data_IF_645848812879
#
_entry.id   IF_645848812879
#
_cell.length_a   1.000
_cell.length_b   1.000
_cell.length_c   1.000
_cell.angle_alpha   90.00
_cell.angle_beta   90.00
_cell.angle_gamma   90.00
#
_symmetry.space_group_name_H-M   'P 1'
#
loop_
_entity.id
_entity.type
_entity.pdbx_description
1 polymer ?
#
# COMPACT_ATOMS: atom_id res chain seq x y z
N UNK A 1 5.94 1.18 -16.49
CA UNK A 1 7.45 0.80 -16.00
C UNK A 1 8.48 2.07 -15.95
N UNK A 2 7.94 2.84 -16.55
CA UNK A 2 9.09 3.65 -17.10
C UNK A 2 9.71 4.70 -16.33
N UNK A 3 8.48 4.97 -15.08
CA UNK A 3 8.81 5.84 -14.03
C UNK A 3 8.74 4.90 -12.62
N UNK A 4 9.33 3.73 -12.27
CA UNK A 4 9.83 3.08 -11.40
C UNK A 4 10.62 4.12 -10.39
N UNK A 5 10.13 3.66 -8.96
CA UNK A 5 10.98 4.54 -8.20
C UNK A 5 11.07 5.88 -8.12
N UNK A 6 10.82 6.76 -8.85
CA UNK A 6 10.74 8.55 -9.06
C UNK A 6 9.62 9.26 -8.13
N UNK A 7 8.84 8.63 -7.42
CA UNK A 7 7.50 8.79 -6.71
C UNK A 7 6.68 8.94 -7.24
N UNK A 8 6.42 8.79 -8.85
CA UNK A 8 5.15 9.16 -9.39
C UNK A 8 3.82 7.68 -8.99
N UNK A 9 4.35 6.49 -8.49
CA UNK A 9 3.65 5.55 -7.91
C UNK A 9 2.60 6.09 -6.83
N UNK A 10 3.03 6.36 -6.11
CA UNK A 10 2.60 6.99 -5.08
C UNK A 10 1.15 7.87 -5.17
N UNK A 11 1.38 9.04 -6.33
CA UNK A 11 0.14 9.53 -6.56
C UNK A 11 -0.58 9.31 -7.80
N UNK A 12 -0.49 8.60 -8.39
CA UNK A 12 -0.87 7.55 -9.64
C UNK A 12 -2.04 6.62 -9.14
N UNK A 13 -1.82 6.14 -7.92
CA UNK A 13 -2.51 4.71 -7.65
C UNK A 13 -3.77 5.71 -6.72
N UNK A 14 -3.57 6.70 -6.52
CA UNK A 14 -4.25 7.89 -5.35
C UNK A 14 -5.19 8.47 -6.38
N UNK A 15 -4.56 8.82 -7.52
CA UNK A 15 -5.51 9.79 -8.85
C UNK A 15 -6.82 9.28 -9.64
N UNK A 16 -5.75 7.88 -9.40
CA UNK A 16 -6.68 6.63 -10.12
C UNK A 16 -7.50 6.01 -9.55
N UNK A 17 -7.63 6.16 -7.84
CA UNK A 17 -8.39 5.22 -6.67
C UNK A 17 -8.27 4.20 -6.79
N UNK A 18 -7.70 3.28 -6.93
CA UNK A 18 -7.39 2.14 -7.45
C UNK A 18 -6.15 1.04 -6.14
N UNK A 19 -6.57 1.98 -5.14
CA UNK A 19 -5.62 1.59 -3.84
C UNK A 19 -5.88 0.28 -3.03
N UNK A 20 -7.03 0.43 -3.55
CA UNK A 20 -8.17 -0.68 -1.77
C UNK A 20 -8.17 -2.02 -2.11
N UNK A 21 -8.42 -2.94 -1.36
CA UNK A 21 -8.37 -4.05 -0.85
C UNK A 21 -9.02 -4.85 -2.81
N UNK A 22 -8.47 -5.02 -2.94
CA UNK A 22 -8.92 -5.89 -4.61
C UNK A 22 -8.40 -4.95 -6.03
N UNK A 23 -8.64 -4.30 -5.44
CA UNK A 23 -7.90 -2.94 -6.81
C UNK A 23 -6.85 -3.32 -6.94
N UNK A 24 -6.39 -2.98 -8.39
CA UNK A 24 -5.35 -2.90 -9.63
C UNK A 24 -3.76 -2.40 -8.76
N UNK A 25 -4.36 -1.52 -7.85
CA UNK A 25 -3.29 -1.03 -6.89
C UNK A 25 -2.83 -1.44 -5.33
N UNK A 26 -3.56 -2.38 -5.21
CA UNK A 26 -4.10 -2.77 -3.70
C UNK A 26 -3.04 -2.97 -2.76
N UNK A 27 -3.27 -2.06 -1.61
CA UNK A 27 -1.96 -1.08 -0.89
C UNK A 27 -1.85 -2.26 0.43
N UNK A 28 -3.03 -2.83 0.29
CA UNK A 28 -3.09 -3.61 1.66
C UNK A 28 -2.43 -4.89 2.25
N UNK A 29 -1.53 -5.24 0.96
CA UNK A 29 -1.21 -6.77 1.00
C UNK A 29 0.08 -6.73 -0.18
N UNK A 30 1.48 -6.95 0.56
CA UNK A 30 2.68 -7.04 -0.06
C UNK A 30 2.91 -8.39 -0.51
N UNK A 31 3.44 -9.10 -1.45
CA UNK A 31 4.22 -10.32 -1.84
C UNK A 31 5.97 -10.13 -2.18
N UNK A 32 6.53 -11.63 -1.85
CA UNK A 32 7.33 -11.96 -2.37
C UNK A 32 7.69 -13.40 -2.03
N UNK A 33 9.08 -13.87 -2.75
CA UNK A 33 9.80 -15.15 -2.23
C UNK A 33 10.13 -15.27 -0.98
N UNK A 34 10.19 -16.50 -0.49
CA UNK A 34 10.06 -17.06 0.64
C UNK A 34 12.00 -16.71 0.84
N UNK A 35 12.00 -15.77 0.93
CA UNK A 35 13.71 -15.22 1.71
C UNK A 35 14.34 -16.59 2.85
N UNK A 36 13.65 -17.13 3.60
CA UNK A 36 14.01 -18.00 4.47
C UNK A 36 13.67 -19.82 3.61
N UNK A 37 13.65 -19.70 2.30
CA UNK A 37 13.43 -20.60 2.21
C UNK A 37 14.71 -21.32 1.32
N UNK A 38 15.40 -22.71 0.37
CA UNK A 38 16.17 -23.16 0.02
C UNK A 38 16.37 -22.87 -1.22
N UNK A 39 16.99 -22.68 -2.38
CA UNK A 39 16.90 -22.84 -3.69
C UNK A 39 16.91 -24.10 -4.07
N UNK A 40 17.35 -25.22 -4.00
CA UNK A 40 17.59 -26.85 -4.25
C UNK A 40 16.37 -27.54 -3.89
N UNK A 41 14.87 -26.46 -3.72
CA UNK A 41 13.94 -27.03 -3.23
C UNK A 41 13.30 -27.09 -4.67
N UNK A 42 12.34 -27.99 -4.77
CA UNK A 42 11.04 -27.79 -5.97
C UNK A 42 10.68 -26.72 -5.91
N UNK A 43 10.06 -26.12 -7.10
CA UNK A 43 9.49 -24.97 -7.28
C UNK A 43 7.98 -24.88 -6.59
N UNK A 44 7.63 -24.22 -5.37
CA UNK A 44 6.11 -24.23 -4.74
C UNK A 44 6.10 -25.09 -3.46
N UNK A 45 7.58 -25.80 -3.10
CA UNK A 45 7.71 -26.74 -2.04
C UNK A 45 7.18 -26.26 -1.04
N UNK A 46 7.05 -25.69 -0.09
CA UNK A 46 6.94 -25.18 1.51
C UNK A 46 8.28 -24.59 2.04
N UNK A 47 9.31 -24.67 2.21
CA UNK A 47 10.83 -24.78 2.34
C UNK A 47 11.42 -24.49 0.71
N UNK A 48 10.91 -24.28 -0.46
CA UNK A 48 11.78 -23.57 -1.24
C UNK A 48 11.52 -21.68 -1.75
N UNK A 49 12.77 -20.95 -1.71
CA UNK A 49 12.91 -19.88 -1.86
C UNK A 49 11.89 -19.46 -3.04
N UNK A 50 11.57 -20.48 -4.05
CA UNK A 50 10.21 -19.70 -5.33
C UNK A 50 8.80 -20.07 -4.61
N UNK A 51 8.52 -20.20 -3.82
CA UNK A 51 7.41 -19.78 -3.14
C UNK A 51 6.96 -18.53 -2.50
N UNK A 52 5.75 -18.36 -3.16
CA UNK A 52 5.32 -17.02 -2.95
C UNK A 52 4.97 -16.95 -1.79
N UNK A 53 5.10 -15.74 -1.24
CA UNK A 53 4.22 -15.79 0.03
C UNK A 53 4.17 -14.53 0.21
N UNK A 54 3.00 -13.78 1.44
CA UNK A 54 2.70 -12.64 2.13
C UNK A 54 3.85 -12.48 2.52
N UNK A 55 4.86 -10.97 2.17
CA UNK A 55 5.44 -10.24 2.77
C UNK A 55 4.94 -9.77 4.03
N UNK A 56 3.77 -8.84 4.26
CA UNK A 56 3.37 -7.71 4.77
C UNK A 56 1.96 -7.59 4.87
N UNK A 57 1.30 -7.02 5.30
CA UNK A 57 0.04 -6.82 5.26
C UNK A 57 0.04 -5.36 6.16
N UNK A 58 -0.41 -4.55 5.26
CA UNK A 58 -0.49 -3.19 5.35
C UNK A 58 -1.83 -2.28 6.02
N UNK A 59 -2.23 -1.43 6.94
CA UNK A 59 -3.64 -0.94 6.81
C UNK A 59 -3.58 0.19 6.11
N UNK A 60 -4.42 -0.09 5.31
CA UNK A 60 -5.16 0.57 3.79
C UNK A 60 -6.44 0.88 4.22
N UNK A 61 -7.48 2.27 4.38
CA UNK A 61 -8.61 2.41 4.14
C UNK A 61 -8.72 4.08 3.35
N UNK A 62 -9.76 4.20 2.72
CA UNK A 62 -10.42 4.94 2.32
C UNK A 62 -10.05 6.38 2.41
N UNK A 63 -10.06 6.49 3.82
CA UNK A 63 -9.61 7.92 4.08
C UNK A 63 -8.15 8.72 3.88
N UNK A 64 -7.33 7.27 3.92
CA UNK A 64 -5.83 7.48 3.29
C UNK A 64 -5.57 8.14 1.68
N UNK A 65 -6.75 8.16 0.95
CA UNK A 65 -6.52 8.96 -0.50
C UNK A 65 -5.93 10.65 -0.06
N UNK A 66 -6.54 11.11 1.33
CA UNK A 66 -5.88 12.41 1.53
C UNK A 66 -5.42 12.39 2.80
N UNK A 67 -4.00 13.31 2.40
CA UNK A 67 -3.42 12.83 3.60
C UNK A 67 -4.09 14.58 4.80
N UNK A 68 -4.15 13.99 6.47
CA UNK A 68 -5.13 14.21 7.07
C UNK A 68 -4.55 15.90 7.66
N UNK A 69 -5.25 17.00 7.94
CA UNK A 69 -4.91 17.94 8.23
C UNK A 69 -4.81 18.15 9.65
N UNK A 70 -3.92 18.91 9.88
CA UNK A 70 -3.61 18.78 11.48
C UNK A 70 -4.42 18.86 12.27
N UNK A 71 -4.86 18.28 13.20
CA UNK A 71 -5.94 18.84 13.98
C UNK A 71 -5.44 19.86 14.71
N UNK A 72 -4.46 20.52 14.67
CA UNK A 72 -4.65 22.13 15.36
C UNK A 72 -4.79 23.39 14.39
N UNK A 73 -4.65 22.72 13.07
CA UNK A 73 -4.84 23.80 11.94
C UNK A 73 -6.46 23.86 11.96
N UNK A 74 -7.31 22.97 12.10
CA UNK A 74 -8.48 22.52 11.91
C UNK A 74 -9.05 23.22 13.63
N UNK A 75 -8.66 23.46 14.39
CA UNK A 75 -9.05 24.03 15.94
C UNK A 75 -8.85 25.90 15.38
N UNK A 76 -8.19 26.18 14.40
CA UNK A 76 -7.62 27.59 14.81
C UNK A 76 -8.89 28.30 13.77
N UNK A 77 -9.28 27.68 12.71
CA UNK A 77 -10.66 28.48 11.69
C UNK A 77 -11.54 27.44 11.85
N UNK A 78 -12.79 28.23 11.94
CA UNK A 78 -14.15 27.47 11.24
C UNK A 78 -14.81 27.13 10.13
N UNK A 79 -14.28 27.65 9.47
CA UNK A 79 -14.34 27.43 8.45
C UNK A 79 -13.15 26.29 7.60
N UNK A 80 -12.14 26.03 8.29
CA UNK A 80 -11.64 24.91 7.85
C UNK A 80 -11.79 23.18 8.53
N UNK A 81 -12.91 22.74 7.13
CA UNK A 81 -13.31 21.34 7.42
C UNK A 81 -12.55 20.09 7.28
N UNK A 82 -12.52 19.42 7.91
CA UNK A 82 -11.39 18.44 7.51
C UNK A 82 -11.24 17.36 6.48
N UNK A 83 -10.70 16.68 6.03
CA UNK A 83 -10.51 15.87 5.17
C UNK A 83 -11.95 14.65 5.18
N UNK A 84 -12.61 13.56 4.12
CA UNK A 84 -13.24 12.69 4.66
C UNK A 84 -12.60 12.18 5.11
N UNK A 85 -13.49 10.98 6.03
CA UNK A 85 -13.26 9.79 6.68
C UNK A 85 -12.22 9.73 7.61
N UNK A 86 -11.56 10.99 8.18
CA UNK A 86 -11.18 11.01 9.04
C UNK A 86 -11.37 11.79 10.79
#
# INVERSE_FOLDING_TARGET
>A
VELFMEGQHYFDIRRWMICGEGEEADQSVLHSMNMNGYKDQPIGANNSFFTRIVLENRAWRRAMYLYPIPQDEIQKSRLLVQNPLW
#
